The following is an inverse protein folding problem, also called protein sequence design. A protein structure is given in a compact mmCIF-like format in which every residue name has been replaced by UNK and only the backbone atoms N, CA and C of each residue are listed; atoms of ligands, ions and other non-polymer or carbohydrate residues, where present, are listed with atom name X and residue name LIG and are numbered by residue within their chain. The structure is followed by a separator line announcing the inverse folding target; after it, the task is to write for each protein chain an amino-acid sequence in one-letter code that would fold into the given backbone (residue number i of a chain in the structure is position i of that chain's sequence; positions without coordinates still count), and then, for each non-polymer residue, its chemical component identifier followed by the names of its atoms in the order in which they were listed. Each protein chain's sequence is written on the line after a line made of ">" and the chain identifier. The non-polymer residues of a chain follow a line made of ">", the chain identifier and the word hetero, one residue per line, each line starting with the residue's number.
data_IF_029036620259
#
_entry.id   IF_029036620259
#
_cell.length_a   1.000
_cell.length_b   1.000
_cell.length_c   1.000
_cell.angle_alpha   90.00
_cell.angle_beta   90.00
_cell.angle_gamma   90.00
#
_symmetry.space_group_name_H-M   'P 1'
#
loop_
_entity.id
_entity.type
_entity.pdbx_description
1 polymer ?
#
# COMPACT_ATOMS: atom_id res chain seq x y z
N UNK A 1 23.15 -10.55 -36.10
CA UNK A 1 24.82 -10.23 -35.75
C UNK A 1 24.61 -9.47 -34.28
N UNK A 2 25.70 -10.31 -33.10
CA UNK A 2 25.62 -10.38 -31.75
C UNK A 2 26.36 -8.89 -31.81
N UNK A 3 25.68 -7.87 -31.12
CA UNK A 3 26.80 -6.43 -30.14
C UNK A 3 27.41 -6.96 -29.02
N UNK A 4 28.73 -6.17 -28.92
CA UNK A 4 29.96 -6.08 -28.29
C UNK A 4 28.91 -5.71 -26.78
N UNK A 5 29.76 -6.56 -25.56
CA UNK A 5 29.24 -6.17 -24.47
C UNK A 5 30.37 -5.57 -23.68
N UNK A 6 29.70 -4.22 -24.33
CA UNK A 6 30.34 -2.81 -23.42
C UNK A 6 29.87 -2.18 -22.25
N UNK A 7 30.86 -2.80 -21.02
CA UNK A 7 30.51 -2.57 -19.70
C UNK A 7 30.93 -0.94 -20.08
N UNK A 8 29.73 -0.31 -19.44
CA UNK A 8 29.69 1.66 -19.12
C UNK A 8 29.81 1.83 -18.30
N UNK A 9 30.67 2.19 -17.11
CA UNK A 9 30.37 2.95 -16.33
C UNK A 9 30.99 4.41 -16.19
N UNK A 10 29.49 4.95 -16.65
CA UNK A 10 29.30 6.47 -16.46
C UNK A 10 29.56 7.33 -15.16
N UNK A 11 30.35 7.74 -15.61
CA UNK A 11 30.51 8.75 -14.09
C UNK A 11 29.25 9.76 -13.88
N UNK A 12 28.16 10.07 -14.74
CA UNK A 12 26.75 10.60 -13.99
C UNK A 12 25.94 10.40 -14.83
N UNK A 13 24.86 9.99 -14.13
CA UNK A 13 23.85 9.91 -14.90
C UNK A 13 22.52 10.51 -14.86
N UNK A 14 22.25 11.31 -15.80
CA UNK A 14 21.18 12.30 -15.69
C UNK A 14 19.86 11.86 -15.87
N UNK A 15 19.73 10.61 -15.98
CA UNK A 15 18.15 10.06 -15.73
C UNK A 15 17.57 10.19 -14.44
N UNK A 16 15.93 10.81 -14.10
CA UNK A 16 15.32 10.86 -13.15
C UNK A 16 14.65 9.34 -12.91
N UNK A 17 14.47 9.34 -11.66
CA UNK A 17 13.43 7.80 -11.33
C UNK A 17 12.39 7.80 -12.29
N UNK A 18 11.84 9.18 -12.51
CA UNK A 18 10.06 9.22 -13.14
C UNK A 18 10.75 8.81 -14.51
N UNK A 19 11.45 9.30 -15.10
CA UNK A 19 12.16 9.06 -16.63
C UNK A 19 11.94 7.06 -16.71
N UNK A 20 12.55 6.19 -15.47
CA UNK A 20 12.74 5.13 -15.61
C UNK A 20 11.73 4.19 -15.88
N UNK A 21 10.04 4.83 -14.92
CA UNK A 21 9.44 4.22 -14.53
C UNK A 21 8.12 4.21 -15.83
N UNK A 22 8.14 2.76 -16.28
CA UNK A 22 7.30 2.98 -17.61
C UNK A 22 5.70 4.03 -17.31
N UNK A 23 5.44 4.57 -18.64
CA UNK A 23 3.89 5.46 -18.24
C UNK A 23 2.90 4.32 -18.52
N UNK A 24 2.87 2.95 -18.53
CA UNK A 24 2.02 1.97 -18.46
C UNK A 24 2.24 1.56 -17.48
N UNK A 25 2.97 1.71 -16.56
CA UNK A 25 2.63 1.01 -15.33
C UNK A 25 1.93 1.36 -14.07
N UNK A 26 1.62 0.33 -13.81
CA UNK A 26 0.30 0.14 -12.63
C UNK A 26 0.12 1.15 -11.45
N UNK A 27 1.53 1.16 -11.03
CA UNK A 27 1.95 1.88 -9.52
C UNK A 27 1.89 3.28 -10.22
N UNK A 28 2.23 4.06 -11.16
CA UNK A 28 1.51 4.67 -11.73
C UNK A 28 -0.21 5.77 -11.30
N UNK A 29 -0.96 4.65 -11.80
CA UNK A 29 -1.98 4.85 -11.30
C UNK A 29 -2.53 4.61 -10.04
N UNK A 30 -2.05 3.69 -9.32
CA UNK A 30 -1.80 3.33 -7.81
C UNK A 30 -1.10 4.74 -7.10
N UNK A 31 -0.26 5.25 -7.61
CA UNK A 31 0.42 6.39 -6.83
C UNK A 31 -0.17 7.64 -7.10
N UNK A 32 -0.92 8.03 -7.65
CA UNK A 32 -1.98 9.26 -8.05
C UNK A 32 -3.10 9.08 -7.20
N UNK A 33 -3.62 7.81 -6.65
CA UNK A 33 -4.61 7.45 -6.24
C UNK A 33 -4.18 7.57 -4.35
N UNK A 34 -2.84 7.13 -3.93
CA UNK A 34 -2.04 7.10 -3.18
C UNK A 34 -2.08 8.87 -2.86
N UNK A 35 -1.30 9.41 -3.78
CA UNK A 35 -0.81 10.69 -3.34
C UNK A 35 -2.22 11.85 -2.69
N UNK A 36 -3.27 11.58 -3.29
CA UNK A 36 -4.55 12.28 -3.24
C UNK A 36 -5.06 12.11 -1.48
N UNK A 37 -4.90 10.11 -1.53
CA UNK A 37 -5.66 10.22 -0.45
C UNK A 37 -4.57 10.57 1.28
N UNK A 38 -3.37 10.97 0.61
CA UNK A 38 -2.65 11.09 1.31
C UNK A 38 -2.69 12.83 1.71
N UNK A 39 -2.78 13.47 0.64
CA UNK A 39 -2.97 14.74 1.06
C UNK A 39 -4.41 15.02 1.98
N UNK A 40 -5.11 14.38 1.45
CA UNK A 40 -6.29 14.53 2.77
C UNK A 40 -6.22 14.25 3.89
N UNK A 41 -5.40 13.33 4.12
CA UNK A 41 -4.86 13.08 5.21
C UNK A 41 -3.70 13.46 6.19
N UNK A 42 -2.99 14.69 5.40
CA UNK A 42 -2.00 15.38 5.66
C UNK A 42 -2.59 16.22 7.65
N UNK A 43 -3.74 16.65 7.59
CA UNK A 43 -3.62 17.73 8.46
C UNK A 43 -3.88 16.38 9.94
N UNK A 44 -4.61 15.12 9.54
CA UNK A 44 -3.97 14.32 10.67
C UNK A 44 -2.82 13.63 10.53
N UNK A 45 -1.87 13.99 9.49
CA UNK A 45 -0.50 13.34 10.06
C UNK A 45 0.27 14.58 11.02
N UNK A 46 -0.45 16.11 11.04
CA UNK A 46 0.60 16.81 11.90
C UNK A 46 0.23 16.49 13.05
N UNK A 47 -0.88 16.49 13.78
CA UNK A 47 -1.26 15.56 15.15
C UNK A 47 -0.45 14.77 16.09
N UNK A 48 0.20 13.70 15.05
CA UNK A 48 0.80 12.57 15.14
C UNK A 48 2.67 13.02 15.07
N UNK A 49 3.22 13.56 14.59
CA UNK A 49 4.19 14.67 14.55
C UNK A 49 4.58 15.50 15.28
N UNK A 50 6.10 15.35 16.36
CA UNK A 50 6.03 16.92 16.99
C UNK A 50 6.69 17.94 16.00
N UNK A 51 6.22 18.82 15.98
CA UNK A 51 6.66 20.59 15.07
C UNK A 51 8.42 20.38 15.40
N UNK A 52 8.65 20.14 16.65
CA UNK A 52 9.97 20.73 17.23
C UNK A 52 10.90 18.94 17.53
N UNK A 53 12.56 19.56 16.66
CA UNK A 53 13.08 18.06 17.17
C UNK A 53 13.77 17.84 15.76
N UNK A 54 14.70 16.89 15.36
CA UNK A 54 15.21 16.24 14.58
C UNK A 54 13.77 15.19 12.99
N UNK A 55 14.09 15.94 11.88
CA UNK A 55 12.92 15.67 11.34
C UNK A 55 13.15 13.78 11.15
N UNK A 56 11.94 13.64 11.67
CA UNK A 56 11.61 12.33 11.39
C UNK A 56 11.01 11.75 9.96
N UNK A 57 11.28 9.72 9.78
CA UNK A 57 10.54 9.77 8.10
C UNK A 57 8.82 10.35 8.20
N UNK A 58 8.85 11.24 6.76
CA UNK A 58 7.63 11.74 6.49
C UNK A 58 6.70 10.61 6.50
N UNK A 59 5.34 10.73 7.35
CA UNK A 59 4.50 9.57 7.11
C UNK A 59 3.80 8.74 6.03
N UNK A 60 3.61 9.82 4.91
CA UNK A 60 3.43 9.59 3.04
C UNK A 60 4.37 8.82 2.93
N UNK A 61 5.77 9.22 3.22
CA UNK A 61 6.79 8.14 2.82
C UNK A 61 6.85 6.88 3.37
N UNK A 62 6.31 6.74 4.56
CA UNK A 62 6.23 5.48 5.28
C UNK A 62 5.25 5.05 4.96
N UNK A 63 3.95 5.68 4.65
CA UNK A 63 2.80 4.86 4.15
C UNK A 63 3.04 3.94 2.71
N UNK A 64 3.57 4.71 1.80
CA UNK A 64 3.73 4.46 0.87
C UNK A 64 4.93 3.19 0.83
N UNK A 65 5.97 3.63 1.71
CA UNK A 65 6.55 1.87 1.17
C UNK A 65 5.58 0.52 2.32
N UNK A 66 4.92 1.04 3.07
CA UNK A 66 4.34 -0.14 3.22
C UNK A 66 3.43 -0.08 2.49
N UNK A 67 3.10 0.17 1.95
CA UNK A 67 1.86 -0.31 0.45
C UNK A 67 2.63 -0.61 -0.22
N UNK A 68 4.11 -0.56 -0.79
CA UNK A 68 5.15 -1.65 -1.45
C UNK A 68 5.64 -3.07 -0.73
N UNK A 69 5.77 -2.88 0.84
CA UNK A 69 5.24 -4.29 1.34
C UNK A 69 4.09 -5.08 1.26
N UNK A 70 3.46 -4.83 1.09
CA UNK A 70 1.90 -5.70 0.78
C UNK A 70 1.90 -5.85 -0.73
N UNK A 71 2.25 -5.02 -1.71
CA UNK A 71 2.31 -4.81 -2.98
C UNK A 71 3.07 -6.31 -3.69
N UNK A 72 4.37 -6.44 -3.11
CA UNK A 72 5.61 -7.00 -3.64
C UNK A 72 5.67 -8.27 -2.64
N UNK A 73 4.50 -8.16 -1.33
CA UNK A 73 4.97 -9.55 -0.06
C UNK A 73 5.94 -9.17 -0.08
N UNK A 74 6.72 -8.36 0.31
CA UNK A 74 8.01 -8.06 0.88
C UNK A 74 8.23 -8.41 2.49
N UNK A 75 9.12 -9.30 2.76
CA UNK A 75 9.24 -10.22 3.64
C UNK A 75 9.35 -9.71 5.04
N UNK A 76 10.07 -8.63 5.16
CA UNK A 76 10.39 -7.78 6.45
C UNK A 76 10.74 -6.54 5.81
N UNK A 77 10.83 -5.10 6.79
CA UNK A 77 10.85 -3.91 7.01
C UNK A 77 12.89 -3.58 6.60
N UNK A 78 13.74 -4.95 6.55
CA UNK A 78 14.89 -4.86 6.44
C UNK A 78 15.20 -5.16 5.11
N UNK A 79 14.26 -5.85 4.66
CA UNK A 79 14.09 -6.14 3.58
C UNK A 79 13.82 -5.48 2.27
N UNK A 80 13.26 -4.41 3.02
CA UNK A 80 12.09 -3.03 2.55
C UNK A 80 12.92 -2.14 2.01
N UNK A 81 13.95 -2.06 2.89
CA UNK A 81 15.34 -0.85 3.05
C UNK A 81 16.39 -1.86 2.08
N UNK A 82 16.81 -2.57 1.82
CA UNK A 82 17.50 -3.36 0.92
C UNK A 82 17.09 -2.78 -0.44
N UNK A 83 15.50 -2.97 -0.04
CA UNK A 83 14.93 -3.18 -1.77
C UNK A 83 14.65 -1.59 -2.16
N UNK A 84 14.44 -0.72 -1.13
CA UNK A 84 14.88 1.06 -1.54
C UNK A 84 16.14 1.21 -1.77
N UNK A 85 16.81 0.15 -1.38
CA UNK A 85 18.46 0.68 -2.10
C UNK A 85 18.92 0.68 -3.59
N UNK A 86 18.24 0.27 -4.00
CA UNK A 86 19.19 -0.48 -4.94
C UNK A 86 17.67 -0.52 -6.19
N UNK A 87 16.47 -0.31 -5.74
CA UNK A 87 14.93 -0.69 -6.21
C UNK A 87 14.59 0.66 -6.77
N UNK A 88 14.73 1.46 -8.77
CA UNK A 88 14.52 2.72 -9.09
C UNK A 88 13.17 2.33 -8.72
N UNK A 89 12.14 1.93 -9.17
CA UNK A 89 10.55 1.80 -8.88
C UNK A 89 10.12 1.92 -7.54
N UNK A 90 11.08 1.45 -6.60
CA UNK A 90 10.19 1.46 -5.18
C UNK A 90 10.61 3.01 -4.55
N UNK A 91 12.01 3.63 -5.14
CA UNK A 91 12.58 4.55 -4.72
C UNK A 91 11.30 5.65 -5.14
N UNK A 92 11.03 5.77 -6.56
CA UNK A 92 10.07 6.38 -7.40
C UNK A 92 8.62 6.23 -7.06
N UNK A 93 8.36 5.31 -6.42
CA UNK A 93 6.76 5.09 -5.74
C UNK A 93 6.72 5.65 -4.52
N UNK A 94 7.97 5.66 -2.97
CA UNK A 94 7.73 6.34 -2.13
C UNK A 94 8.25 8.09 -2.35
N UNK A 95 9.08 7.98 -3.34
CA UNK A 95 9.33 10.08 -3.15
C UNK A 95 10.67 9.85 -2.77
N UNK A 96 11.40 8.76 -2.92
CA UNK A 96 13.16 9.02 -2.72
C UNK A 96 13.88 9.85 -4.33
N UNK A 97 14.35 10.26 -4.16
CA UNK A 97 15.53 10.44 -5.35
C UNK A 97 16.35 9.48 -5.64
N UNK A 98 17.32 9.21 -6.54
CA UNK A 98 18.37 8.10 -7.00
C UNK A 98 19.25 8.24 -5.67
N UNK A 99 20.04 9.13 -5.40
CA UNK A 99 20.79 9.52 -4.11
C UNK A 99 20.44 9.58 -2.72
N UNK A 100 19.37 9.46 -2.78
CA UNK A 100 18.87 9.69 -1.56
C UNK A 100 19.49 8.97 -0.48
N UNK A 101 19.93 8.79 1.19
CA UNK A 101 20.12 8.14 1.85
C UNK A 101 18.53 7.22 2.05
N UNK A 102 18.97 5.62 1.98
CA UNK A 102 17.49 4.80 2.70
C UNK A 102 17.92 5.27 3.99
N UNK A 103 16.32 5.27 4.84
CA UNK A 103 16.56 5.04 6.21
C UNK A 103 17.10 3.89 6.88
N UNK A 104 17.64 3.99 8.48
CA UNK A 104 17.87 2.43 8.85
C UNK A 104 16.74 1.53 9.24
N UNK A 105 16.52 0.68 9.12
CA UNK A 105 15.55 -0.22 9.49
C UNK A 105 15.23 -0.20 10.88
N UNK A 106 16.04 0.31 11.68
CA UNK A 106 15.24 0.67 13.32
C UNK A 106 14.54 1.97 13.41
N UNK A 107 14.89 2.87 12.43
CA UNK A 107 14.22 4.32 12.54
C UNK A 107 13.32 4.16 11.74
N UNK A 108 12.98 2.96 10.50
CA UNK A 108 11.50 2.93 10.25
C UNK A 108 10.70 2.22 11.10
N UNK A 109 10.92 1.19 12.09
CA UNK A 109 10.29 0.57 12.93
C UNK A 109 9.96 1.54 14.20
N UNK A 110 10.24 2.58 14.45
CA UNK A 110 10.07 2.94 15.40
C UNK A 110 9.09 3.97 14.35
N UNK A 111 9.50 4.42 13.79
CA UNK A 111 7.93 5.27 12.53
C UNK A 111 6.89 4.73 13.03
N UNK A 112 6.82 3.32 12.01
CA UNK A 112 5.69 2.67 11.86
C UNK A 112 4.61 2.27 13.11
N UNK A 113 5.66 2.41 14.38
CA UNK A 113 4.94 2.02 15.50
C UNK A 113 4.54 3.09 16.25
N UNK A 114 5.31 4.63 15.56
CA UNK A 114 3.70 6.01 15.82
C UNK A 114 2.82 5.94 14.64
N UNK A 115 2.96 5.43 13.73
CA UNK A 115 2.02 5.50 12.58
C UNK A 115 0.50 4.72 13.47
N UNK A 116 1.08 3.32 13.49
CA UNK A 116 0.10 2.21 14.18
C UNK A 116 -0.71 2.71 15.52
N UNK A 117 -0.19 3.54 16.37
CA UNK A 117 -0.72 4.48 17.76
C UNK A 117 -1.58 5.62 17.25
N UNK A 118 -1.27 5.44 15.94
CA UNK A 118 -2.84 6.47 15.49
C UNK A 118 -3.88 5.64 14.62
N UNK A 119 -4.91 6.01 14.52
CA UNK A 119 -6.05 5.84 13.79
C UNK A 119 -6.13 6.06 11.93
N UNK A 120 -4.46 5.57 11.78
CA UNK A 120 -4.32 6.30 10.13
C UNK A 120 -4.34 4.97 9.19
N UNK A 121 -4.21 4.30 9.66
CA UNK A 121 -4.79 2.88 8.30
C UNK A 121 -6.35 2.95 8.46
N UNK A 122 -6.91 2.70 9.41
CA UNK A 122 -8.52 2.67 9.23
C UNK A 122 -8.88 4.38 8.64
N UNK A 123 -8.43 5.25 8.98
CA UNK A 123 -8.54 6.65 8.11
C UNK A 123 -8.04 6.12 6.42
N UNK A 124 -6.99 5.65 6.10
CA UNK A 124 -6.37 5.68 4.78
C UNK A 124 -7.16 4.46 3.92
N UNK A 125 -7.92 3.98 4.84
CA UNK A 125 -8.54 2.70 3.88
C UNK A 125 -10.07 3.31 3.91
N UNK A 126 -10.15 3.90 5.18
CA UNK A 126 -12.19 5.25 4.20
C UNK A 126 -11.77 5.94 3.32
N UNK A 127 -10.70 6.93 3.72
CA UNK A 127 -10.29 7.67 2.16
C UNK A 127 -9.85 6.81 0.62
N UNK A 128 -9.34 5.62 0.64
CA UNK A 128 -9.45 4.99 -0.32
C UNK A 128 -10.73 4.09 -1.04
N UNK A 129 -11.24 3.81 0.08
CA UNK A 129 -12.65 3.09 -0.12
C UNK A 129 -13.38 4.10 -0.55
N UNK A 130 -13.62 5.33 -0.06
CA UNK A 130 -14.38 6.71 -0.31
C UNK A 130 -14.02 6.74 -2.31
N UNK A 131 -12.82 6.34 -3.25
CA UNK A 131 -12.83 6.40 -4.46
C UNK A 131 -13.28 5.46 -5.25
N UNK A 132 -14.01 4.17 -3.95
CA UNK A 132 -14.63 2.67 -4.81
C UNK A 132 -16.13 3.02 -4.66
N UNK A 133 -16.26 4.36 -3.70
CA UNK A 133 -17.93 4.53 -3.69
C UNK A 133 -18.27 5.44 -2.45
N UNK A 134 -19.21 6.36 -3.66
CA UNK A 134 -20.49 6.78 -3.17
C UNK A 134 -21.43 5.83 -2.74
N UNK A 135 -21.48 5.21 -2.25
CA UNK A 135 -22.69 4.13 -1.87
C UNK A 135 -23.74 4.69 -0.97
N UNK A 136 -24.70 5.62 -1.21
CA UNK A 136 -25.80 6.21 -0.23
C UNK A 136 -26.89 5.35 0.62
N UNK A 137 -26.85 3.53 0.16
CA UNK A 137 -28.40 2.84 0.48
C UNK A 137 -27.52 1.74 1.71
N UNK A 138 -28.45 2.13 2.37
CA UNK A 138 -28.39 1.15 3.51
C UNK A 138 -28.62 -0.69 3.63
N UNK A 139 -28.26 -1.14 4.26
CA UNK A 139 -28.01 -2.07 4.92
C UNK A 139 -26.84 -3.33 5.54
N UNK A 140 -27.46 -4.21 6.49
CA UNK A 140 -26.76 -4.86 7.60
C UNK A 140 -27.28 -6.11 6.63
N UNK A 141 -26.42 -7.33 7.17
CA UNK A 141 -26.94 -8.44 7.22
C UNK A 141 -26.98 -9.62 8.07
N UNK A 142 -27.59 -10.43 8.62
CA UNK A 142 -27.43 -11.80 9.43
C UNK A 142 -28.34 -12.75 8.77
N UNK A 143 -28.16 -13.89 8.05
CA UNK A 143 -29.36 -14.74 7.34
C UNK A 143 -28.60 -16.09 7.51
N UNK A 144 -29.60 -17.26 7.92
CA UNK A 144 -29.74 -18.59 8.54
C UNK A 144 -30.85 -19.49 6.98
N UNK A 145 -30.31 -20.91 7.38
CA UNK A 145 -30.75 -22.26 7.18
C UNK A 145 -32.10 -22.42 6.02
N UNK A 146 -32.58 -21.47 5.26
CA UNK A 146 -33.71 -21.56 4.41
C UNK A 146 -32.94 -20.87 2.73
N UNK A 147 -31.65 -20.35 3.29
CA UNK A 147 -30.98 -19.79 2.20
C UNK A 147 -30.41 -20.36 0.62
N UNK A 148 -30.41 -21.41 0.95
CA UNK A 148 -29.53 -22.68 -0.56
C UNK A 148 -30.35 -22.72 -1.62
N UNK A 149 -31.65 -22.45 -1.49
CA UNK A 149 -32.93 -22.46 -2.21
C UNK A 149 -33.42 -21.42 -3.57
N UNK A 150 -32.75 -20.03 -3.14
CA UNK A 150 -33.18 -18.89 -4.40
C UNK A 150 -31.95 -18.22 -4.91
N UNK A 151 -32.40 -17.52 -5.57
CA UNK A 151 -31.30 -16.89 -6.57
C UNK A 151 -30.56 -16.11 -5.69
N UNK A 152 -30.59 -15.72 -4.58
CA UNK A 152 -29.61 -15.28 -3.36
C UNK A 152 -28.24 -15.79 -3.14
N UNK A 153 -28.30 -17.40 -2.90
CA UNK A 153 -27.33 -18.41 -3.09
C UNK A 153 -26.54 -17.84 -4.30
N UNK A 154 -26.61 -18.11 -5.36
CA UNK A 154 -26.05 -17.61 -6.51
C UNK A 154 -25.54 -16.37 -6.75
N UNK A 155 -26.05 -15.37 -6.11
CA UNK A 155 -25.63 -14.16 -5.65
C UNK A 155 -24.29 -14.07 -4.66
N UNK A 156 -24.66 -14.72 -3.32
CA UNK A 156 -23.87 -14.90 -2.23
C UNK A 156 -22.89 -15.54 -2.48
N UNK A 157 -22.80 -17.06 -3.33
CA UNK A 157 -21.27 -17.73 -4.28
C UNK A 157 -20.34 -16.42 -4.91
N UNK A 158 -21.02 -15.59 -5.70
CA UNK A 158 -20.15 -14.32 -6.50
C UNK A 158 -19.77 -13.64 -5.39
N UNK A 159 -20.07 -12.91 -4.37
CA UNK A 159 -19.70 -12.26 -3.37
C UNK A 159 -18.91 -12.98 -2.75
N UNK A 160 -19.24 -14.10 -1.78
CA UNK A 160 -17.81 -15.13 -1.77
C UNK A 160 -16.74 -15.26 -1.40
N UNK A 161 -16.64 -15.51 -3.18
CA UNK A 161 -15.48 -15.42 -3.91
C UNK A 161 -14.86 -14.02 -4.02
N UNK A 162 -15.21 -13.23 -4.02
CA UNK A 162 -14.99 -11.82 -4.13
C UNK A 162 -13.90 -11.66 -2.91
N UNK A 163 -14.95 -11.75 -1.34
CA UNK A 163 -14.44 -12.16 0.03
C UNK A 163 -13.18 -13.05 -0.13
N UNK A 164 -13.15 -13.93 -0.96
CA UNK A 164 -12.26 -15.14 -0.50
C UNK A 164 -10.92 -14.54 -1.04
N UNK A 165 -11.22 -14.22 -2.41
CA UNK A 165 -10.13 -13.54 -3.14
C UNK A 165 -9.08 -12.25 -2.07
N UNK A 166 -10.08 -11.34 -1.87
CA UNK A 166 -9.52 -10.71 -0.80
C UNK A 166 -8.72 -11.60 0.43
N UNK A 167 -9.41 -12.08 1.51
CA UNK A 167 -8.40 -12.68 2.40
C UNK A 167 -7.24 -13.63 1.87
N UNK A 168 -7.43 -14.48 0.24
CA UNK A 168 -6.39 -15.06 0.06
C UNK A 168 -5.29 -14.03 -0.72
N UNK A 169 -5.51 -13.39 -1.02
CA UNK A 169 -4.46 -11.97 -1.57
C UNK A 169 -3.75 -11.47 -0.05
N UNK A 170 -4.54 -11.09 0.86
CA UNK A 170 -4.10 -10.76 2.14
C UNK A 170 -3.36 -11.64 2.69
N UNK A 171 -3.52 -13.14 3.10
CA UNK A 171 -2.75 -13.80 3.44
C UNK A 171 -1.30 -13.77 2.66
N UNK A 172 -1.84 -13.62 0.92
CA UNK A 172 -0.56 -13.75 0.26
C UNK A 172 0.66 -12.90 0.38
N UNK A 173 -0.18 -11.63 0.96
CA UNK A 173 0.76 -10.30 1.28
C UNK A 173 1.17 -10.23 2.58
N UNK A 174 1.88 -11.50 3.25
CA UNK A 174 2.48 -11.65 4.24
C UNK A 174 1.67 -11.98 5.53
N UNK A 175 0.37 -11.97 5.65
CA UNK A 175 -0.92 -12.39 7.14
C UNK A 175 -1.16 -13.19 6.80
N UNK A 176 -0.48 -14.76 6.38
CA UNK A 176 -0.49 -16.20 6.60
C UNK A 176 0.33 -16.37 7.85
N UNK A 177 0.83 -15.80 8.22
CA UNK A 177 1.37 -16.03 9.58
C UNK A 177 1.83 -14.20 10.20
N UNK A 178 1.20 -14.06 11.69
CA UNK A 178 0.98 -12.58 11.62
C UNK A 178 2.69 -12.46 12.62
N UNK A 179 3.26 -11.19 11.56
CA UNK A 179 4.39 -11.16 12.45
C UNK A 179 4.63 -10.18 13.68
N UNK A 180 3.27 -9.20 13.68
CA UNK A 180 3.20 -8.46 14.89
C UNK A 180 2.60 -9.57 16.02
N UNK A 181 3.25 -8.92 17.44
CA UNK A 181 2.59 -9.25 18.41
C UNK A 181 1.18 -8.10 18.79
N UNK A 182 0.92 -8.80 19.27
CA UNK A 182 -0.75 -7.84 19.71
C UNK A 182 -1.79 -7.69 18.83
N UNK A 183 -3.39 -7.88 19.21
CA UNK A 183 -4.56 -7.75 18.47
C UNK A 183 -4.39 -6.31 17.80
N UNK A 184 -4.19 -5.09 18.45
CA UNK A 184 -4.24 -4.21 17.68
C UNK A 184 -3.23 -3.78 16.29
N UNK A 185 -1.91 -4.05 16.29
CA UNK A 185 -0.93 -3.97 15.32
C UNK A 185 -1.32 -5.30 14.28
N UNK A 186 -1.75 -6.26 14.61
CA UNK A 186 -2.15 -7.19 13.84
C UNK A 186 -3.52 -6.69 13.08
N UNK A 187 -4.55 -6.45 13.60
CA UNK A 187 -6.06 -5.40 13.22
C UNK A 187 -5.75 -4.33 12.41
N UNK A 188 -4.09 -3.21 12.60
CA UNK A 188 -3.46 -2.21 11.73
C UNK A 188 -2.98 -2.83 10.56
N UNK A 189 -2.23 -3.75 10.49
CA UNK A 189 -1.72 -4.63 9.41
C UNK A 189 -2.95 -4.91 8.26
N UNK A 190 -3.35 -5.53 9.37
CA UNK A 190 -4.66 -6.11 8.71
C UNK A 190 -5.68 -5.23 7.47
N UNK A 191 -6.03 -3.99 7.97
CA UNK A 191 -6.30 -2.82 7.71
C UNK A 191 -6.12 -2.30 6.64
N UNK A 192 -4.33 -2.20 6.70
CA UNK A 192 -3.73 -1.16 5.42
C UNK A 192 -3.56 -2.33 4.19
N UNK A 193 -3.61 -3.76 4.46
CA UNK A 193 -3.27 -4.87 3.13
C UNK A 193 -4.59 -4.88 2.57
N UNK A 194 -5.77 -4.46 3.32
CA UNK A 194 -6.94 -4.74 3.14
C UNK A 194 -6.95 -3.30 1.86
N UNK A 195 -6.48 -2.17 2.64
CA UNK A 195 -6.53 -1.16 1.81
C UNK A 195 -5.60 -1.09 0.40
N UNK A 196 -4.45 -2.01 0.16
CA UNK A 196 -3.66 -2.38 -0.88
C UNK A 196 -3.98 -2.79 -1.91
N UNK A 197 -4.79 -4.31 -1.05
CA UNK A 197 -5.75 -4.62 -2.14
C UNK A 197 -6.91 -3.63 -3.02
N UNK A 198 -7.61 -3.05 -2.28
CA UNK A 198 -8.63 -2.07 -3.04
C UNK A 198 -7.56 -1.43 -3.82
N UNK A 199 -6.78 -0.50 -3.92
CA UNK A 199 -4.89 0.26 -4.32
C UNK A 199 -5.19 -0.68 -5.84
N UNK A 200 -5.05 -1.96 -5.65
CA UNK A 200 -4.84 -2.54 -7.12
C UNK A 200 -6.26 -2.91 -7.73
N UNK A 201 -6.86 -2.89 -7.24
CA UNK A 201 -8.50 -3.34 -8.07
C UNK A 201 -8.68 -2.00 -8.67
N UNK A 202 -8.67 -0.30 -8.14
CA UNK A 202 -9.21 0.88 -8.26
C UNK A 202 -8.92 1.15 -9.69
N UNK A 203 -7.57 0.93 -10.07
CA UNK A 203 -7.37 1.65 -11.67
C UNK A 203 -8.27 1.18 -12.17
N UNK A 204 -8.93 -0.26 -12.76
CA UNK A 204 -9.59 -1.24 -12.90
C UNK A 204 -11.20 -0.60 -13.01
N UNK A 205 -11.20 -0.43 -11.68
CA UNK A 205 -12.68 -0.24 -11.76
C UNK A 205 -12.79 1.16 -12.27
N UNK A 206 -12.27 2.22 -11.81
CA UNK A 206 -12.36 3.65 -12.53
C UNK A 206 -12.25 4.09 -13.91
N UNK A 207 -11.33 2.95 -14.63
CA UNK A 207 -11.33 2.69 -15.94
C UNK A 207 -12.35 1.69 -16.26
N UNK A 208 -13.60 1.81 -16.08
CA UNK A 208 -14.91 1.09 -16.34
C UNK A 208 -16.28 1.45 -16.01
N UNK A 209 -15.73 2.68 -15.05
CA UNK A 209 -16.71 3.22 -14.57
C UNK A 209 -17.13 5.05 -15.77
#
# INVERSE_FOLDING_TARGET
>A
MRGLDERSEGLFSYVSCEARVPANHPLRAIRAIVDEALEVMSPAFEGLYSKIGRPSIPPEKLLRALLLQAFYSVRSERQLMEQLDYNLLFRWFVGLSMDAPVWDVTVFTKNRERLLAGDVAAKFLATVLGHVARNTSNRRSAIDGRTTRHPGYAVSLRVRKRIEEVFGWIKGAGLRKARHRGAARVGWMFTLTAAAYNLIRLPKLLAAA
#
